data_IF_225116812952
#
_entry.id   IF_225116812952
#
_cell.length_a   1.000
_cell.length_b   1.000
_cell.length_c   1.000
_cell.angle_alpha   90.00
_cell.angle_beta   90.00
_cell.angle_gamma   90.00
#
_symmetry.space_group_name_H-M   'P 1'
#
loop_
_entity.id
_entity.type
_entity.pdbx_description
1 polymer ?
#
# COMPACT_ATOMS: atom_id res chain seq x y z
N UNK A 1 1.93 23.33 4.56
CA UNK A 1 1.11 23.09 5.23
C UNK A 1 1.67 22.35 5.95
N UNK A 2 1.52 22.13 7.88
CA UNK A 2 1.98 21.11 8.25
C UNK A 2 1.34 19.43 7.91
N UNK A 3 1.55 18.86 7.93
CA UNK A 3 0.36 17.01 7.88
C UNK A 3 0.12 17.17 9.21
N UNK A 4 -1.47 17.00 9.39
CA UNK A 4 -2.22 16.80 10.50
C UNK A 4 -2.25 16.03 11.21
N UNK A 5 -2.18 16.17 12.57
CA UNK A 5 -2.70 14.82 13.80
C UNK A 5 -3.53 13.43 13.38
N UNK A 6 -2.51 12.46 13.05
CA UNK A 6 -3.28 10.92 12.89
C UNK A 6 -3.93 10.50 14.49
N UNK A 7 -5.53 10.59 13.85
CA UNK A 7 -5.94 9.52 15.09
C UNK A 7 -5.86 8.21 14.50
N UNK A 8 -5.13 7.45 15.90
CA UNK A 8 -4.87 5.68 15.17
C UNK A 8 -6.31 5.00 15.73
N UNK A 9 -6.87 4.32 14.52
CA UNK A 9 -7.89 3.75 14.79
C UNK A 9 -7.76 2.10 16.47
N UNK A 10 -8.77 2.52 17.05
CA UNK A 10 -8.52 1.68 18.48
C UNK A 10 -8.50 0.05 17.91
N UNK A 11 -9.45 -0.12 16.99
CA UNK A 11 -9.76 -1.58 16.47
C UNK A 11 -9.14 -2.13 15.18
N UNK A 12 -7.24 -1.58 15.63
CA UNK A 12 -6.24 -2.07 14.74
C UNK A 12 -6.53 -3.20 14.02
N UNK A 13 -6.55 -4.27 14.89
CA UNK A 13 -6.43 -5.95 14.46
C UNK A 13 -7.85 -6.34 13.56
N UNK A 14 -8.72 -6.08 13.71
CA UNK A 14 -9.92 -6.11 13.00
C UNK A 14 -9.74 -5.04 11.37
N UNK A 15 -9.78 -4.17 11.88
CA UNK A 15 -9.14 -3.35 10.40
C UNK A 15 -7.71 -3.82 9.67
N UNK A 16 -6.96 -4.48 10.05
CA UNK A 16 -5.79 -5.05 9.66
C UNK A 16 -6.68 -6.19 8.47
N UNK A 17 -7.48 -6.69 9.68
CA UNK A 17 -7.72 -8.21 8.28
C UNK A 17 -8.75 -7.86 7.26
N UNK A 18 -9.42 -6.86 7.56
CA UNK A 18 -10.15 -5.88 6.56
C UNK A 18 -9.16 -5.68 5.25
N UNK A 19 -8.23 -4.92 5.83
CA UNK A 19 -7.22 -4.58 4.92
C UNK A 19 -5.95 -5.60 4.12
N UNK A 20 -5.91 -6.27 4.58
CA UNK A 20 -5.45 -7.64 4.05
C UNK A 20 -6.31 -8.42 2.43
N UNK A 21 -7.79 -8.55 3.34
CA UNK A 21 -9.00 -8.94 2.39
C UNK A 21 -9.63 -8.20 1.09
N UNK A 22 -8.84 -7.02 1.63
CA UNK A 22 -9.40 -6.01 -0.03
C UNK A 22 -7.57 -6.14 -0.52
N UNK A 23 -6.74 -6.14 -0.02
CA UNK A 23 -5.60 -6.41 -0.80
C UNK A 23 -5.83 -7.56 -1.53
N UNK A 24 -5.50 -8.44 -0.96
CA UNK A 24 -5.56 -9.67 -1.53
C UNK A 24 -7.09 -10.07 -3.17
N UNK A 25 -7.90 -9.36 -2.52
CA UNK A 25 -8.71 -8.66 -3.60
C UNK A 25 -8.73 -8.54 -4.89
N UNK A 26 -7.62 -7.61 -4.56
CA UNK A 26 -7.09 -6.43 -6.13
C UNK A 26 -5.58 -7.30 -6.90
N UNK A 27 -5.31 -8.35 -5.61
CA UNK A 27 -3.87 -9.19 -6.94
C UNK A 27 -4.50 -9.74 -7.99
N UNK A 28 -3.65 -9.65 -8.89
CA UNK A 28 -4.11 -11.22 -10.05
C UNK A 28 -2.86 -12.20 -9.69
N UNK A 29 -3.11 -13.08 -10.67
CA UNK A 29 -2.36 -14.92 -10.45
C UNK A 29 -1.10 -14.20 -10.44
N UNK A 30 -0.65 -13.61 -11.78
CA UNK A 30 0.73 -13.03 -12.30
C UNK A 30 1.42 -12.91 -10.89
N UNK A 31 0.59 -11.86 -9.96
CA UNK A 31 1.67 -11.36 -8.98
C UNK A 31 2.51 -12.17 -8.46
N UNK A 32 4.26 -12.78 -8.77
CA UNK A 32 4.71 -13.40 -8.32
C UNK A 32 4.82 -13.15 -6.37
N UNK A 33 4.99 -12.01 -5.94
CA UNK A 33 5.55 -11.98 -4.22
C UNK A 33 4.31 -10.36 -4.32
N UNK A 34 3.89 -10.18 -2.79
CA UNK A 34 3.39 -8.69 -2.71
C UNK A 34 3.61 -8.76 -1.11
N UNK A 35 4.09 -7.34 -0.34
CA UNK A 35 4.03 -7.00 0.59
C UNK A 35 3.33 -5.85 1.26
N UNK A 36 2.29 -6.01 2.42
CA UNK A 36 2.30 -4.94 2.73
C UNK A 36 2.90 -4.19 3.69
N UNK A 37 3.26 -3.07 3.38
CA UNK A 37 3.83 -2.15 4.52
C UNK A 37 3.43 -1.01 4.92
N UNK A 38 4.23 -0.43 5.54
CA UNK A 38 3.60 1.61 6.21
C UNK A 38 2.38 1.22 7.29
N UNK A 39 1.56 2.18 7.43
CA UNK A 39 1.09 2.15 8.59
C UNK A 39 -0.19 0.78 9.02
N UNK A 40 -0.43 0.05 8.47
CA UNK A 40 -1.28 -0.85 8.02
C UNK A 40 -0.43 -1.94 8.68
N UNK A 41 1.03 -2.20 9.01
CA UNK A 41 1.77 -3.44 9.66
C UNK A 41 2.53 -3.05 10.93
N UNK A 42 2.05 -1.37 11.22
CA UNK A 42 2.81 -0.83 12.06
C UNK A 42 1.67 -0.84 13.36
N UNK A 43 0.44 -0.91 13.26
CA UNK A 43 -0.12 -0.45 14.14
C UNK A 43 -0.86 0.93 14.05
N UNK A 44 -0.58 1.56 13.10
CA UNK A 44 -0.69 3.02 13.20
C UNK A 44 -1.75 3.69 12.19
N UNK A 45 -2.85 2.70 11.81
CA UNK A 45 -3.74 3.02 10.60
C UNK A 45 -4.61 4.08 11.20
N UNK A 46 -5.31 4.75 10.74
CA UNK A 46 -5.78 5.59 11.78
C UNK A 46 -5.80 6.86 10.24
N UNK A 47 -6.93 7.73 10.76
CA UNK A 47 -7.57 8.75 10.11
C UNK A 47 -6.89 10.48 10.52
N UNK A 48 -6.51 11.20 9.68
CA UNK A 48 -6.48 12.90 10.18
C UNK A 48 -7.43 13.70 11.05
N UNK A 49 -6.87 14.31 11.66
CA UNK A 49 -8.18 15.29 12.16
C UNK A 49 -8.37 16.53 11.51
N UNK A 50 -7.92 16.36 10.00
CA UNK A 50 -8.53 17.33 8.90
C UNK A 50 -7.69 16.74 7.72
N UNK A 51 -8.84 17.05 6.66
CA UNK A 51 -8.00 16.07 5.02
C UNK A 51 -6.59 16.81 4.69
N UNK A 52 -6.14 16.08 3.92
CA UNK A 52 -4.18 16.33 4.32
C UNK A 52 -4.22 15.92 2.66
N UNK A 53 -4.24 16.77 1.38
CA UNK A 53 -3.82 16.50 0.04
C UNK A 53 -4.72 15.63 -0.31
N UNK A 54 -6.16 15.91 0.02
CA UNK A 54 -7.38 15.30 -0.57
C UNK A 54 -7.25 13.87 0.45
N UNK A 55 -6.76 13.55 1.65
CA UNK A 55 -6.09 12.18 1.92
C UNK A 55 -7.21 12.48 3.40
N UNK A 56 -8.08 11.47 4.27
CA UNK A 56 -8.69 11.72 5.14
C UNK A 56 -7.87 10.68 6.23
N UNK A 57 -7.49 10.16 5.44
CA UNK A 57 -6.58 8.72 6.33
C UNK A 57 -5.55 8.51 6.13
N UNK A 58 -4.65 7.00 6.58
CA UNK A 58 -3.66 6.46 6.23
C UNK A 58 -3.94 5.82 4.80
N UNK A 59 -2.74 5.84 4.15
CA UNK A 59 -3.11 4.97 2.91
C UNK A 59 -2.45 3.48 2.94
N UNK A 60 -3.00 2.59 2.11
CA UNK A 60 -2.51 1.17 2.47
C UNK A 60 -1.36 0.98 1.11
N UNK A 61 -0.33 0.86 2.06
CA UNK A 61 0.98 0.81 1.17
C UNK A 61 1.37 -0.73 0.45
N UNK A 62 1.78 -1.38 -0.73
CA UNK A 62 1.30 -2.60 -1.33
C UNK A 62 2.88 -2.60 -2.04
N UNK A 63 3.87 -3.13 -1.66
CA UNK A 63 4.65 -3.45 -2.81
C UNK A 63 4.44 -4.76 -3.64
N UNK A 64 4.82 -4.99 -4.77
CA UNK A 64 4.11 -6.10 -5.25
C UNK A 64 5.31 -6.20 -6.78
N UNK A 65 5.62 -7.50 -7.04
CA UNK A 65 6.38 -8.02 -7.57
C UNK A 65 5.36 -8.89 -8.66
N UNK A 66 5.19 -8.19 -10.16
CA UNK A 66 4.44 -8.49 -11.18
C UNK A 66 4.73 -8.32 -12.55
N UNK A 67 4.97 -9.28 -13.44
CA UNK A 67 5.27 -8.86 -14.88
C UNK A 67 4.74 -7.33 -15.24
N UNK A 68 5.64 -6.87 -16.12
CA UNK A 68 4.73 -5.50 -16.81
C UNK A 68 3.49 -5.57 -17.45
N UNK A 69 3.44 -6.91 -18.28
CA UNK A 69 2.61 -7.31 -19.03
C UNK A 69 1.14 -7.65 -18.24
N UNK A 70 1.30 -7.63 -17.23
CA UNK A 70 0.33 -8.61 -16.46
C UNK A 70 -0.23 -7.53 -15.10
N UNK A 71 0.66 -6.32 -15.38
CA UNK A 71 -0.01 -5.20 -14.30
C UNK A 71 -1.74 -5.37 -14.42
N UNK A 72 -2.46 -5.15 -13.42
CA UNK A 72 -4.18 -4.88 -13.89
C UNK A 72 -4.14 -3.54 -14.38
N UNK A 73 -5.35 -3.61 -15.34
CA UNK A 73 -5.52 -2.38 -16.32
C UNK A 73 -6.75 -1.20 -15.27
N UNK A 74 -7.14 -1.77 -14.97
CA UNK A 74 -7.41 -0.87 -13.40
C UNK A 74 -6.77 0.12 -12.47
N UNK A 75 -5.60 -0.99 -12.34
CA UNK A 75 -4.56 0.03 -11.53
C UNK A 75 -3.92 1.37 -12.40
N UNK A 76 -4.25 2.14 -11.82
CA UNK A 76 -4.06 3.76 -12.67
C UNK A 76 -2.65 4.11 -11.91
N UNK A 77 -1.94 3.93 -13.28
CA UNK A 77 -0.50 4.67 -12.93
C UNK A 77 -0.63 6.36 -12.20
N UNK A 78 0.21 6.79 -11.45
CA UNK A 78 -0.12 8.05 -10.71
C UNK A 78 1.37 8.68 -10.94
N UNK A 79 1.77 8.42 -12.17
CA UNK A 79 2.96 9.31 -13.06
C UNK A 79 4.01 9.42 -11.59
N UNK A 80 4.44 8.55 -10.66
CA UNK A 80 5.42 8.65 -9.77
C UNK A 80 6.12 7.28 -9.68
N UNK A 81 7.41 7.47 -10.54
CA UNK A 81 8.32 6.44 -9.88
C UNK A 81 9.52 6.87 -9.39
N UNK A 82 10.18 5.64 -9.15
CA UNK A 82 11.80 5.81 -8.96
C UNK A 82 12.53 4.41 -9.02
N UNK A 83 13.89 4.56 -9.03
CA UNK A 83 14.83 3.60 -9.39
C UNK A 83 14.07 2.28 -9.25
N UNK A 84 13.60 1.71 -8.37
CA UNK A 84 13.38 0.41 -8.52
C UNK A 84 11.22 -0.01 -8.72
N UNK A 85 10.71 1.20 -8.61
CA UNK A 85 9.26 0.99 -8.70
C UNK A 85 8.85 2.14 -9.43
N UNK A 86 7.45 1.72 -9.94
CA UNK A 86 6.25 3.13 -10.36
C UNK A 86 5.05 2.96 -9.50
N UNK A 87 4.40 3.83 -9.16
CA UNK A 87 3.44 3.77 -8.31
C UNK A 87 2.26 3.96 -9.03
N UNK A 88 1.30 3.25 -8.71
CA UNK A 88 -0.18 2.96 -9.25
C UNK A 88 -1.58 2.64 -8.19
N UNK A 89 -2.15 3.42 -8.39
CA UNK A 89 -3.56 3.35 -7.08
C UNK A 89 -4.38 2.16 -7.55
N UNK A 90 -4.05 1.03 -6.75
CA UNK A 90 -5.07 -0.16 -6.74
C UNK A 90 -6.46 -0.51 -6.63
N UNK A 91 -6.87 0.84 -5.89
CA UNK A 91 -8.39 0.78 -5.31
C UNK A 91 -8.31 1.62 -4.27
N UNK A 92 -9.76 1.45 -3.76
CA UNK A 92 -9.92 2.00 -2.24
C UNK A 92 -10.81 1.21 -1.86
N UNK A 93 -10.80 1.55 -0.27
CA UNK A 93 -12.12 0.69 0.75
C UNK A 93 -12.39 1.03 1.65
N UNK A 94 -13.76 1.57 1.97
CA UNK A 94 -14.38 2.27 3.20
C UNK A 94 -13.74 1.89 4.70
N UNK A 95 -13.01 2.32 5.51
CA UNK A 95 -12.71 1.63 6.88
C UNK A 95 -13.14 2.83 7.73
N UNK A 96 -13.94 2.57 8.79
CA UNK A 96 -14.72 3.29 10.11
C UNK A 96 -15.36 4.97 9.20
N UNK A 97 -15.67 5.18 8.07
CA UNK A 97 -16.49 6.01 7.18
C UNK A 97 -15.27 6.67 6.61
N UNK A 98 -14.04 6.24 6.84
CA UNK A 98 -12.98 7.33 5.99
C UNK A 98 -12.80 5.96 4.71
N UNK A 99 -12.51 7.09 3.52
CA UNK A 99 -12.20 6.31 2.53
C UNK A 99 -10.62 6.46 1.96
N UNK A 100 -10.03 5.02 2.03
CA UNK A 100 -8.55 4.57 2.55
C UNK A 100 -8.31 4.45 0.90
N UNK A 101 -7.07 4.36 0.40
CA UNK A 101 -6.70 4.51 -0.52
C UNK A 101 -5.49 3.16 -0.69
N UNK A 102 -5.45 2.38 -1.91
CA UNK A 102 -4.53 1.33 -1.61
C UNK A 102 -3.16 1.96 -3.05
N UNK A 103 -2.61 2.06 -2.74
CA UNK A 103 -1.06 2.28 -3.51
C UNK A 103 0.02 1.55 -3.29
N UNK A 104 0.26 1.24 -4.55
CA UNK A 104 0.84 -0.08 -5.01
C UNK A 104 2.11 0.50 -5.82
N UNK A 105 3.10 -0.11 -5.18
CA UNK A 105 4.38 0.28 -5.42
C UNK A 105 4.72 -1.21 -6.42
N UNK A 106 4.44 -1.39 -7.87
CA UNK A 106 4.56 -2.10 -8.58
C UNK A 106 6.30 -2.24 -8.93
N UNK A 107 7.15 -3.57 -8.64
CA UNK A 107 8.51 -3.74 -8.85
C UNK A 107 9.14 -3.29 -9.99
N UNK A 108 10.19 -2.47 -10.58
CA UNK A 108 10.53 -2.65 -12.15
C UNK A 108 11.38 -4.43 -12.01
N UNK A 109 10.86 -4.72 -13.74
CA UNK A 109 11.58 -6.05 -14.03
C UNK A 109 12.86 -6.12 -13.81
N UNK A 110 13.88 -6.73 -13.19
CA UNK A 110 15.47 -6.98 -12.80
C UNK A 110 15.54 -6.46 -11.42
N UNK A 111 14.54 -5.61 -10.61
CA UNK A 111 14.94 -4.64 -9.77
C UNK A 111 14.29 -5.42 -8.53
N UNK A 112 13.77 -6.96 -8.45
CA UNK A 112 13.31 -7.51 -7.47
C UNK A 112 14.30 -7.81 -6.38
N UNK A 113 15.35 -8.32 -6.14
CA UNK A 113 16.63 -8.46 -5.25
C UNK A 113 16.86 -7.25 -4.64
N UNK A 114 16.91 -6.05 -5.57
CA UNK A 114 17.28 -4.76 -5.28
C UNK A 114 16.09 -4.36 -4.18
N UNK A 115 14.43 -4.45 -4.34
CA UNK A 115 13.56 -3.94 -3.68
C UNK A 115 13.86 -4.55 -2.56
N UNK A 116 14.16 -6.08 -2.31
CA UNK A 116 13.77 -6.92 -1.02
C UNK A 116 14.78 -6.15 -0.11
N UNK A 117 16.46 -6.22 -0.79
CA UNK A 117 17.21 -5.24 -0.14
C UNK A 117 16.72 -4.15 0.14
N UNK A 118 15.79 -3.07 -0.39
CA UNK A 118 15.84 -1.70 0.16
C UNK A 118 14.72 -1.67 1.55
N UNK A 119 13.99 -2.62 1.15
CA UNK A 119 12.81 -2.78 2.17
C UNK A 119 13.44 -2.80 3.53
N UNK A 120 14.54 -4.06 3.30
CA UNK A 120 15.12 -3.97 5.00
C UNK A 120 15.97 -2.91 5.21
N UNK A 121 16.65 -2.34 4.29
CA UNK A 121 17.79 -0.99 4.70
C UNK A 121 16.49 0.10 5.09
N UNK A 122 15.80 -0.41 4.18
CA UNK A 122 14.65 1.30 5.03
C UNK A 122 14.06 0.75 6.37
N UNK A 123 14.09 -0.31 6.80
CA UNK A 123 13.47 -0.87 8.24
C UNK A 123 12.16 -0.73 8.04
N UNK A 124 11.38 -1.23 6.97
CA UNK A 124 10.15 -1.72 6.72
C UNK A 124 10.02 -3.00 7.41
N UNK A 125 8.86 -2.90 7.79
CA UNK A 125 7.86 -4.04 8.08
C UNK A 125 7.36 -5.00 7.78
N UNK A 126 7.66 -5.47 6.35
CA UNK A 126 6.42 -5.95 5.28
C UNK A 126 6.03 -7.46 5.91
N UNK A 127 4.72 -7.37 5.78
CA UNK A 127 4.17 -8.28 5.81
C UNK A 127 3.47 -9.24 4.51
N UNK A 128 4.15 -10.68 4.22
CA UNK A 128 4.05 -11.09 3.07
C UNK A 128 2.71 -11.45 2.69
N UNK A 129 2.08 -11.11 1.78
CA UNK A 129 0.62 -11.71 1.74
C UNK A 129 0.34 -12.68 0.35
N UNK A 130 1.80 -12.78 -0.61
CA UNK A 130 1.75 -13.93 -1.56
C UNK A 130 3.61 -13.81 -1.85
#
# INVERSE_FOLDING_TARGET
MTKPKKIIYSNQEEVHQRIIKFVKSQLVPEVKEAYLVGSSTTGEFGKYETSYRNHDGSDIDLVAIVPEDSIPKDWKFLNTERDWWKLYRGGKIQINNILHKLDVLVVKQGMEDFARKRMKELNWKPEKLK
#
